data_IF_889799799557
#
_entry.id   IF_889799799557
#
_cell.length_a   1.000
_cell.length_b   1.000
_cell.length_c   1.000
_cell.angle_alpha   90.00
_cell.angle_beta   90.00
_cell.angle_gamma   90.00
#
_symmetry.space_group_name_H-M   'P 1'
#
loop_
_entity.id
_entity.type
_entity.pdbx_description
1 polymer ?
#
# COMPACT_ATOMS: atom_id res chain seq x y z
N UNK A 1 1.31 -22.92 6.13
CA UNK A 1 0.32 -22.23 7.02
C UNK A 1 -1.01 -21.55 6.09
N UNK A 2 -2.05 -21.65 6.13
CA UNK A 2 -3.16 -21.05 5.76
C UNK A 2 -3.09 -19.45 6.15
N UNK A 3 -3.15 -18.48 4.69
CA UNK A 3 -3.09 -16.68 5.40
C UNK A 3 -4.54 -16.76 6.23
N UNK A 4 -4.43 -16.52 7.17
CA UNK A 4 -5.00 -16.17 8.18
C UNK A 4 -5.86 -14.54 7.46
N UNK A 5 -6.96 -14.82 7.23
CA UNK A 5 -7.61 -13.48 6.31
C UNK A 5 -7.22 -12.03 7.40
N UNK A 6 -7.93 -12.39 8.63
CA UNK A 6 -7.44 -10.85 9.58
C UNK A 6 -6.35 -10.77 9.57
N UNK A 7 -5.10 -11.49 9.80
CA UNK A 7 -4.23 -11.01 9.64
C UNK A 7 -3.33 -9.60 8.61
N UNK A 8 -4.36 -10.45 7.21
CA UNK A 8 -3.80 -9.57 6.03
C UNK A 8 -4.42 -8.36 5.74
N UNK A 9 -5.89 -8.67 6.38
CA UNK A 9 -6.74 -7.43 6.67
C UNK A 9 -5.86 -6.22 7.81
N UNK A 10 -5.32 -6.38 8.55
CA UNK A 10 -4.64 -5.91 9.63
C UNK A 10 -3.01 -5.25 8.68
N UNK A 11 -2.57 -6.06 8.12
CA UNK A 11 -1.50 -5.87 7.46
C UNK A 11 -1.59 -4.79 6.45
N UNK A 12 -2.72 -4.88 5.59
CA UNK A 12 -3.22 -3.70 4.75
C UNK A 12 -3.37 -2.28 5.58
N UNK A 13 -3.95 -2.07 6.75
CA UNK A 13 -4.37 -1.16 7.28
C UNK A 13 -2.90 -0.74 8.01
N UNK A 14 -1.85 -1.27 8.45
CA UNK A 14 -1.02 -1.00 8.82
C UNK A 14 0.37 -0.56 7.79
N UNK A 15 -0.13 -1.14 6.90
CA UNK A 15 0.35 -0.71 5.41
C UNK A 15 0.50 0.71 4.98
N UNK A 16 -1.25 0.92 5.06
CA UNK A 16 -1.59 2.33 4.77
C UNK A 16 -1.09 3.56 5.78
N UNK A 17 -0.88 3.20 7.20
CA UNK A 17 -0.59 4.35 8.08
C UNK A 17 0.48 4.32 8.05
N UNK A 18 1.79 3.28 7.30
CA UNK A 18 3.13 3.63 7.46
C UNK A 18 3.43 3.86 5.84
N UNK A 19 2.63 4.26 4.80
CA UNK A 19 2.44 4.86 3.65
C UNK A 19 2.13 6.21 3.97
N UNK A 20 1.22 6.59 4.72
CA UNK A 20 1.14 8.29 4.84
C UNK A 20 2.29 8.35 5.44
N UNK A 21 2.77 8.04 7.20
CA UNK A 21 3.47 8.54 7.53
C UNK A 21 5.63 8.62 6.81
N UNK A 22 5.38 7.32 5.70
CA UNK A 22 6.12 8.13 4.64
C UNK A 22 6.31 8.96 3.68
N UNK A 23 4.74 8.92 3.00
CA UNK A 23 4.34 10.02 2.46
C UNK A 23 5.13 11.86 3.11
N UNK A 24 4.54 11.65 4.31
CA UNK A 24 5.00 12.86 5.19
C UNK A 24 6.05 13.43 5.22
N UNK A 25 7.01 12.24 5.51
CA UNK A 25 7.96 12.52 5.76
C UNK A 25 9.43 12.89 4.65
N UNK A 26 8.71 12.17 3.32
CA UNK A 26 9.41 12.23 2.35
C UNK A 26 9.01 13.95 1.21
N UNK A 27 7.81 13.67 1.74
CA UNK A 27 7.23 15.09 0.86
C UNK A 27 8.08 16.47 1.75
N UNK A 28 7.58 16.14 2.59
CA UNK A 28 8.62 17.49 3.83
C UNK A 28 9.82 17.44 2.96
N UNK A 29 10.94 16.86 3.04
CA UNK A 29 12.31 16.46 3.13
C UNK A 29 12.25 17.20 1.43
N UNK A 30 11.20 16.69 0.84
CA UNK A 30 11.11 17.54 -0.99
C UNK A 30 11.34 18.25 -0.49
N UNK A 31 10.22 19.08 0.02
CA UNK A 31 9.97 20.30 0.19
C UNK A 31 11.08 21.33 0.76
N UNK A 32 11.70 20.77 1.74
CA UNK A 32 12.76 21.69 1.96
C UNK A 32 14.00 21.84 1.58
N UNK A 33 13.81 20.49 0.62
CA UNK A 33 15.00 20.71 -0.85
C UNK A 33 14.81 21.27 -1.74
N UNK A 34 13.56 21.20 -2.05
CA UNK A 34 13.18 21.99 -3.43
C UNK A 34 12.23 22.88 -3.53
N UNK A 35 11.68 23.76 -2.29
CA UNK A 35 11.08 24.48 -2.17
C UNK A 35 9.58 24.38 -3.00
N UNK A 36 8.55 23.37 -2.35
CA UNK A 36 8.10 22.82 -3.76
C UNK A 36 6.48 24.03 -3.27
N UNK A 37 6.51 24.04 -1.80
CA UNK A 37 5.54 24.55 -1.15
C UNK A 37 4.32 23.65 -1.24
N UNK A 38 4.83 22.61 -0.88
CA UNK A 38 3.86 21.10 -0.82
C UNK A 38 3.09 20.58 -1.45
N UNK A 39 3.70 20.55 -3.00
CA UNK A 39 3.38 19.71 -4.29
C UNK A 39 4.11 18.41 -4.16
N UNK A 40 5.13 18.51 -3.60
CA UNK A 40 5.79 17.07 -3.55
C UNK A 40 5.02 16.56 -2.64
N UNK A 41 4.57 16.47 -1.30
CA UNK A 41 3.97 16.19 -0.57
C UNK A 41 2.66 15.35 -0.94
N UNK A 42 1.39 16.18 -1.78
CA UNK A 42 0.57 15.89 -2.62
C UNK A 42 1.16 15.06 -3.95
N UNK A 43 2.00 14.90 -5.13
CA UNK A 43 1.87 14.28 -5.45
C UNK A 43 3.07 12.47 -5.03
N UNK A 44 3.92 12.77 -4.33
CA UNK A 44 4.19 11.27 -3.54
C UNK A 44 2.95 10.90 -2.90
N UNK A 45 2.01 11.47 -2.65
CA UNK A 45 0.71 10.82 -1.71
C UNK A 45 0.08 10.31 -2.50
N UNK A 46 -0.07 11.03 -3.81
CA UNK A 46 -1.27 10.73 -5.06
C UNK A 46 -0.24 9.45 -5.52
N UNK A 47 0.80 9.31 -5.95
CA UNK A 47 1.57 8.26 -6.30
C UNK A 47 1.51 6.87 -5.67
N UNK A 48 1.79 7.48 -4.49
CA UNK A 48 1.93 6.49 -3.39
C UNK A 48 0.72 5.69 -3.47
N UNK A 49 -0.14 6.39 -3.09
CA UNK A 49 -1.56 5.58 -3.28
C UNK A 49 -2.18 4.92 -4.14
N UNK A 50 -1.69 5.63 -5.74
CA UNK A 50 -2.20 4.55 -7.08
C UNK A 50 -1.30 3.21 -6.76
N UNK A 51 -0.05 2.94 -6.01
CA UNK A 51 0.75 2.26 -6.46
C UNK A 51 0.31 1.25 -5.09
N UNK A 52 -0.09 1.72 -4.39
CA UNK A 52 -0.77 0.85 -3.17
C UNK A 52 -2.14 0.24 -3.62
N UNK A 53 -2.75 1.20 -4.22
CA UNK A 53 -4.05 0.38 -4.65
C UNK A 53 -3.97 -0.59 -5.88
N UNK A 54 -3.12 -0.40 -6.67
CA UNK A 54 -2.26 -2.11 -6.98
C UNK A 54 -2.24 -3.03 -6.54
N UNK A 55 -1.35 -3.17 -5.74
CA UNK A 55 -0.74 -3.56 -4.47
C UNK A 55 -1.88 -4.54 -4.22
N UNK A 56 -3.26 -3.66 -3.62
CA UNK A 56 -4.29 -3.93 -2.94
C UNK A 56 -4.74 -5.20 -4.40
N UNK A 57 -5.04 -4.60 -4.81
CA UNK A 57 -5.57 -5.33 -6.10
C UNK A 57 -5.06 -6.55 -6.72
N UNK A 58 -3.12 -6.35 -6.52
CA UNK A 58 -2.65 -7.85 -6.68
C UNK A 58 -3.02 -8.64 -5.88
N UNK A 59 -2.50 -8.39 -4.13
CA UNK A 59 -3.20 -9.46 -3.58
C UNK A 59 -4.67 -10.12 -3.70
N UNK A 60 -5.14 -9.50 -3.52
CA UNK A 60 -6.65 -9.93 -3.83
C UNK A 60 -6.95 -10.95 -4.90
N UNK A 61 -6.24 -10.75 -6.17
CA UNK A 61 -6.30 -11.90 -7.28
C UNK A 61 -5.87 -13.06 -7.19
N UNK A 62 -4.56 -13.01 -5.79
CA UNK A 62 -3.72 -13.98 -5.54
C UNK A 62 -4.82 -14.58 -4.63
N UNK A 63 -5.64 -13.78 -3.99
CA UNK A 63 -6.32 -14.20 -2.55
C UNK A 63 -7.44 -15.54 -2.95
N UNK A 64 -8.16 -14.72 -4.37
CA UNK A 64 -9.33 -15.27 -5.20
C UNK A 64 -8.44 -16.89 -5.82
N UNK A 65 -7.33 -16.34 -6.31
CA UNK A 65 -6.81 -17.78 -7.48
C UNK A 65 -6.13 -19.05 -5.99
N UNK A 66 -5.73 -18.85 -5.04
CA UNK A 66 -5.43 -19.77 -3.69
C UNK A 66 -6.47 -20.11 -3.21
N UNK A 67 -7.73 -19.87 -3.48
CA UNK A 67 -9.35 -20.28 -2.53
C UNK A 67 -9.56 -20.87 -3.57
N UNK A 68 -9.75 -20.78 -5.18
CA UNK A 68 -10.12 -21.54 -6.22
C UNK A 68 -9.37 -23.03 -6.49
N UNK A 69 -8.34 -23.41 -6.05
CA UNK A 69 -7.28 -24.45 -6.11
C UNK A 69 -8.28 -25.75 -5.11
N UNK A 70 -9.51 -26.52 -5.56
CA UNK A 70 -9.99 -27.87 -4.59
C UNK A 70 -8.79 -28.96 -4.68
N UNK A 71 -8.68 -29.18 -3.18
CA UNK A 71 -8.17 -30.64 -2.74
C UNK A 71 -8.25 -31.46 -4.24
N UNK A 72 -7.26 -31.49 -4.80
CA UNK A 72 -6.76 -32.90 -6.27
C UNK A 72 -5.92 -33.93 -5.01
N UNK A 73 -6.59 -34.45 -4.48
CA UNK A 73 -6.55 -35.79 -3.36
C UNK A 73 -5.48 -36.37 -4.23
#
# INVERSE_FOLDING_TARGET
>A
MKPNKGLIFMAMGFELVGLILGCIFIGQWVDENYGTKGLGLVGFSAAALVGWLVHIVQLLKKFEADSEEPESK
#
